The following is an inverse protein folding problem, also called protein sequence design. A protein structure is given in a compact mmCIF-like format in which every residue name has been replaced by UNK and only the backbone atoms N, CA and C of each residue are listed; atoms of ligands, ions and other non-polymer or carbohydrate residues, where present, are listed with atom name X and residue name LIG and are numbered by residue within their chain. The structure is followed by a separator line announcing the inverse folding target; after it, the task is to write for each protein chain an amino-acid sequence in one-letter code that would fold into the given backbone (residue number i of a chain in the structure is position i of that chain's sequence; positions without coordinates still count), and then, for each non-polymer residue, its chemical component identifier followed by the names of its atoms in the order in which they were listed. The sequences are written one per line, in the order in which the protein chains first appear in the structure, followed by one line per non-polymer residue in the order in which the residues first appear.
data_IF_775947262296
#
_entry.id   IF_775947262296
#
_cell.length_a   1.000
_cell.length_b   1.000
_cell.length_c   1.000
_cell.angle_alpha   90.00
_cell.angle_beta   90.00
_cell.angle_gamma   90.00
#
_symmetry.space_group_name_H-M   'P 1'
#
loop_
_entity.id
_entity.type
_entity.pdbx_description
1 polymer ?
#
# COMPACT_ATOMS: atom_id res chain seq x y z
N UNK A 1 15.33 -6.23 -24.65
CA UNK A 1 15.26 -7.58 -23.24
C UNK A 1 16.07 -7.52 -21.80
N UNK A 2 15.66 -6.34 -20.95
CA UNK A 2 16.85 -5.83 -19.91
C UNK A 2 16.09 -6.85 -18.94
N UNK A 3 17.11 -7.43 -18.13
CA UNK A 3 16.27 -8.38 -17.34
C UNK A 3 16.42 -7.03 -15.78
N UNK A 4 15.08 -7.36 -15.53
CA UNK A 4 15.09 -6.25 -14.03
C UNK A 4 16.54 -7.18 -13.15
N UNK A 5 16.84 -5.82 -12.69
CA UNK A 5 17.99 -5.89 -11.69
C UNK A 5 17.38 -6.03 -10.23
N UNK A 6 17.02 -7.32 -10.35
CA UNK A 6 16.91 -7.55 -8.43
C UNK A 6 17.90 -7.26 -7.85
N UNK A 7 17.89 -5.79 -7.10
CA UNK A 7 18.61 -5.71 -5.90
C UNK A 7 18.05 -5.89 -4.63
N UNK A 8 18.77 -7.12 -3.80
CA UNK A 8 18.15 -7.14 -2.28
C UNK A 8 18.65 -6.01 -1.51
N UNK A 9 17.66 -5.14 -1.04
CA UNK A 9 18.43 -4.25 -0.35
C UNK A 9 19.03 -4.28 1.22
N UNK A 10 20.18 -4.59 1.13
CA UNK A 10 20.82 -5.10 2.63
C UNK A 10 21.04 -4.42 3.63
N UNK A 11 19.96 -3.88 4.26
CA UNK A 11 20.35 -2.77 5.21
C UNK A 11 18.79 -3.02 5.64
N UNK A 12 19.09 -2.92 7.45
CA UNK A 12 18.45 -3.53 8.00
C UNK A 12 17.15 -2.61 9.02
N UNK A 13 15.83 -2.56 8.55
CA UNK A 13 15.38 -1.92 9.61
C UNK A 13 15.08 -3.39 10.81
N UNK A 14 16.15 -3.45 11.82
CA UNK A 14 16.32 -4.83 12.68
C UNK A 14 16.37 -5.81 12.17
N UNK A 15 17.13 -5.81 10.95
CA UNK A 15 17.88 -7.44 10.23
C UNK A 15 17.17 -7.82 9.95
N UNK A 16 16.28 -7.37 9.08
CA UNK A 16 15.45 -7.77 8.05
C UNK A 16 15.83 -6.92 6.35
N UNK A 17 15.16 -8.57 5.40
CA UNK A 17 15.55 -7.96 4.31
C UNK A 17 14.68 -7.74 3.64
N UNK A 18 14.17 -6.66 2.65
CA UNK A 18 13.13 -6.55 1.39
C UNK A 18 13.60 -6.98 0.70
N UNK A 19 12.68 -8.17 -0.70
CA UNK A 19 13.07 -7.57 -1.86
C UNK A 19 12.15 -6.33 -2.13
N UNK A 20 13.14 -5.42 -2.95
CA UNK A 20 13.25 -4.30 -3.82
C UNK A 20 13.20 -4.79 -5.27
N UNK A 21 12.17 -3.98 -5.93
CA UNK A 21 12.28 -3.96 -7.60
C UNK A 21 12.54 -2.33 -7.71
N UNK A 22 14.42 -1.75 -8.02
CA UNK A 22 14.73 -0.46 -8.34
C UNK A 22 14.65 -0.37 -9.99
N UNK A 23 14.20 0.10 -10.65
CA UNK A 23 13.95 0.29 -11.70
C UNK A 23 13.63 1.93 -12.19
N UNK A 24 14.31 2.06 -13.81
CA UNK A 24 14.11 3.00 -14.37
C UNK A 24 15.25 3.84 -14.30
N UNK A 25 15.15 5.11 -14.95
CA UNK A 25 16.46 5.96 -15.47
C UNK A 25 17.14 6.48 -13.38
N UNK A 26 18.14 6.12 -13.24
CA UNK A 26 18.89 6.81 -12.15
C UNK A 26 18.83 8.05 -11.29
N UNK A 27 18.48 8.75 -12.53
CA UNK A 27 18.26 10.55 -12.35
C UNK A 27 16.62 11.01 -12.42
N UNK A 28 15.77 9.88 -12.61
CA UNK A 28 14.43 10.05 -12.87
C UNK A 28 13.69 10.34 -11.66
N UNK A 29 12.74 10.68 -11.20
CA UNK A 29 12.09 11.07 -10.26
C UNK A 29 11.44 10.17 -9.51
N UNK A 30 12.28 9.57 -7.89
CA UNK A 30 11.69 8.58 -7.48
C UNK A 30 10.35 8.58 -6.96
N UNK A 31 9.59 7.29 -6.86
CA UNK A 31 8.49 6.58 -6.77
C UNK A 31 8.33 5.30 -5.99
N UNK A 32 7.64 5.57 -4.64
CA UNK A 32 7.91 4.42 -4.12
C UNK A 32 6.31 3.59 -3.68
N UNK A 33 6.51 2.36 -4.29
CA UNK A 33 5.19 1.91 -4.94
C UNK A 33 4.82 0.67 -3.32
N UNK A 34 3.85 1.04 -3.15
CA UNK A 34 3.61 0.05 -1.47
C UNK A 34 2.13 -0.31 -1.69
N UNK A 35 2.25 -1.88 -1.93
CA UNK A 35 1.63 -2.78 -2.41
C UNK A 35 0.25 -2.93 -0.84
N UNK A 36 -0.58 -3.87 -1.26
CA UNK A 36 -1.86 -4.06 0.35
C UNK A 36 -1.89 -5.45 0.45
N UNK A 37 -2.78 -5.60 1.64
CA UNK A 37 -3.17 -7.65 1.45
C UNK A 37 -4.29 -7.66 0.60
N UNK A 38 -4.05 -9.18 -0.38
CA UNK A 38 -2.44 -10.13 0.18
C UNK A 38 -1.62 -10.22 -1.01
N UNK A 39 -1.52 -9.15 -1.25
CA UNK A 39 -0.35 -8.80 -2.58
C UNK A 39 0.85 -8.36 -2.36
N UNK A 40 1.84 -8.57 -3.67
CA UNK A 40 3.67 -8.44 -3.13
C UNK A 40 3.47 -7.24 -3.90
N UNK A 41 4.72 -6.95 -4.27
CA UNK A 41 5.47 -5.99 -5.37
C UNK A 41 4.59 -6.05 -6.88
N UNK A 42 4.21 -7.34 -7.23
CA UNK A 42 3.85 -7.26 -8.85
C UNK A 42 2.52 -6.68 -8.80
N UNK A 43 1.36 -6.30 -8.29
CA UNK A 43 0.72 -5.25 -7.89
C UNK A 43 0.92 -4.83 -8.66
N UNK A 44 2.05 -3.75 -8.79
CA UNK A 44 1.98 -2.68 -9.80
C UNK A 44 2.85 -2.95 -11.00
N UNK A 45 2.76 -3.66 -11.37
CA UNK A 45 3.02 -4.80 -12.91
C UNK A 45 2.48 -4.09 -13.78
N UNK A 46 1.91 -3.65 -14.03
CA UNK A 46 1.04 -2.49 -15.37
C UNK A 46 1.17 -1.14 -14.67
N UNK A 47 1.59 -0.71 -13.52
CA UNK A 47 1.55 1.16 -13.35
C UNK A 47 3.01 1.29 -13.56
N UNK A 48 4.20 0.49 -12.88
CA UNK A 48 5.30 0.98 -12.83
C UNK A 48 6.06 1.19 -13.82
N UNK A 49 5.20 -0.06 -15.26
CA UNK A 49 6.03 0.61 -16.64
C UNK A 49 6.21 1.43 -16.61
N UNK A 50 4.85 2.00 -17.28
CA UNK A 50 4.14 3.21 -17.46
C UNK A 50 5.13 4.53 -16.97
N UNK A 51 4.92 4.23 -15.60
CA UNK A 51 5.65 5.32 -15.12
C UNK A 51 7.44 5.61 -15.10
N UNK A 52 7.81 4.30 -15.36
CA UNK A 52 9.04 4.60 -16.10
C UNK A 52 9.58 5.01 -17.48
N UNK A 53 8.12 4.56 -18.17
CA UNK A 53 8.33 5.35 -19.85
C UNK A 53 8.11 6.50 -19.73
N UNK A 54 8.11 7.40 -17.93
CA UNK A 54 7.43 8.73 -18.61
C UNK A 54 8.87 9.36 -17.58
N UNK A 55 9.65 8.37 -17.53
CA UNK A 55 11.32 8.90 -17.23
C UNK A 55 11.28 8.82 -15.54
N UNK A 56 10.45 8.29 -14.78
CA UNK A 56 10.37 8.27 -13.09
C UNK A 56 11.46 6.83 -12.72
N UNK A 57 11.78 6.46 -11.94
CA UNK A 57 12.56 5.51 -11.27
C UNK A 57 11.56 5.13 -10.35
N UNK A 58 10.76 3.87 -10.56
CA UNK A 58 10.14 2.92 -9.44
C UNK A 58 11.04 2.28 -7.87
N UNK A 59 11.14 2.16 -6.95
CA UNK A 59 10.76 1.69 -5.69
C UNK A 59 9.88 0.70 -5.37
N UNK A 60 9.55 -0.68 -5.72
CA UNK A 60 9.00 -1.55 -5.59
C UNK A 60 9.03 -2.68 -4.50
N UNK A 61 8.67 -2.60 -2.94
CA UNK A 61 9.10 -3.67 -2.48
C UNK A 61 8.06 -4.75 -1.92
N UNK A 62 8.44 -5.90 -2.09
CA UNK A 62 7.54 -6.86 -1.42
C UNK A 62 7.91 -6.19 0.27
N UNK A 63 7.01 -5.58 1.28
CA UNK A 63 6.78 -5.05 2.45
C UNK A 63 6.78 -6.12 3.57
N UNK A 64 7.54 -5.77 4.46
CA UNK A 64 7.38 -7.00 5.50
C UNK A 64 6.23 -7.61 6.10
N UNK A 65 6.58 -8.99 6.19
CA UNK A 65 5.83 -10.18 5.96
C UNK A 65 5.22 -10.79 4.80
N UNK A 66 5.71 -10.08 3.55
CA UNK A 66 5.56 -10.46 2.09
C UNK A 66 6.88 -11.23 1.95
N UNK A 67 8.26 -10.34 1.43
CA UNK A 67 8.93 -10.88 1.09
C UNK A 67 10.13 -11.87 1.99
N UNK A 68 10.15 -13.19 2.08
CA UNK A 68 10.73 -14.58 2.84
C UNK A 68 11.80 -14.27 3.79
N UNK A 69 12.86 -13.04 2.85
CA UNK A 69 13.72 -12.15 4.66
C UNK A 69 13.31 -11.37 5.64
N UNK A 70 11.85 -11.05 5.44
CA UNK A 70 11.54 -9.68 6.17
C UNK A 70 9.99 -10.52 6.98
N UNK A 71 10.29 -11.90 7.30
CA UNK A 71 8.90 -12.28 7.82
C UNK A 71 9.37 -12.61 9.67
N UNK A 72 9.63 -11.72 10.53
CA UNK A 72 9.40 -11.71 11.47
C UNK A 72 8.21 -12.55 12.74
N UNK A 73 8.66 -13.06 13.27
CA UNK A 73 7.39 -13.82 14.84
C UNK A 73 6.62 -12.42 15.46
N UNK A 74 5.15 -12.85 15.21
CA UNK A 74 4.90 -12.22 16.15
C UNK A 74 3.96 -11.08 15.72
N UNK A 75 3.03 -10.44 16.44
CA UNK A 75 2.28 -9.49 15.47
C UNK A 75 2.94 -7.89 16.22
N UNK A 76 3.63 -7.79 17.38
CA UNK A 76 4.51 -6.55 17.72
C UNK A 76 5.50 -6.21 16.63
N UNK A 77 6.25 -6.79 15.97
CA UNK A 77 7.10 -7.10 14.84
C UNK A 77 6.21 -5.81 13.24
N UNK A 78 4.72 -5.78 13.34
CA UNK A 78 4.24 -5.23 12.52
C UNK A 78 3.24 -4.22 13.11
N UNK A 79 3.70 -3.35 13.55
CA UNK A 79 3.34 -2.06 13.89
C UNK A 79 3.58 -1.31 13.14
N UNK A 80 2.69 -0.41 13.12
CA UNK A 80 2.52 0.74 11.70
C UNK A 80 3.76 1.80 11.34
N UNK A 81 4.30 1.97 13.40
CA UNK A 81 5.64 2.58 13.28
C UNK A 81 7.11 1.94 12.65
N UNK A 82 7.02 0.91 12.77
CA UNK A 82 7.66 -0.13 12.05
C UNK A 82 7.78 0.19 10.40
N UNK A 83 6.45 -0.26 10.17
CA UNK A 83 6.27 -0.28 8.25
C UNK A 83 6.54 0.82 7.80
N UNK A 84 6.33 2.07 8.69
CA UNK A 84 6.73 3.34 8.13
C UNK A 84 8.55 3.31 8.39
N UNK A 85 8.85 2.80 9.06
CA UNK A 85 10.55 2.60 9.37
C UNK A 85 11.22 2.00 8.02
N UNK A 86 9.95 1.07 7.65
CA UNK A 86 10.70 0.50 6.50
C UNK A 86 10.66 1.14 5.41
N UNK A 87 9.93 2.11 4.92
CA UNK A 87 9.70 3.04 3.84
C UNK A 87 10.74 3.62 3.89
N UNK A 88 10.94 4.37 5.15
CA UNK A 88 12.04 5.18 5.57
C UNK A 88 13.35 4.57 5.12
N UNK A 89 13.76 3.65 5.37
CA UNK A 89 15.00 2.80 5.63
C UNK A 89 15.12 2.42 4.00
N UNK A 90 14.36 1.87 3.26
CA UNK A 90 14.11 2.01 2.01
C UNK A 90 14.65 2.91 0.95
N UNK A 91 14.27 4.62 1.24
CA UNK A 91 14.80 5.60 0.58
C UNK A 91 16.16 6.19 1.00
N UNK A 92 16.33 5.46 2.65
CA UNK A 92 17.83 5.29 2.65
C UNK A 92 19.05 4.58 2.18
N UNK A 93 18.27 3.54 2.19
CA UNK A 93 19.30 2.79 1.33
C UNK A 93 19.51 2.90 -0.18
N UNK A 94 18.19 3.71 -0.81
CA UNK A 94 18.19 3.99 -2.13
C UNK A 94 19.30 4.93 -2.52
N UNK A 95 19.18 5.96 -1.27
CA UNK A 95 20.38 7.48 -1.15
C UNK A 95 19.58 8.40 -2.38
N UNK A 96 17.95 8.34 -1.42
CA UNK A 96 17.22 9.21 -1.90
C UNK A 96 16.74 9.79 -0.46
N UNK A 97 16.70 11.54 -0.24
CA UNK A 97 15.86 12.10 0.39
C UNK A 97 14.62 12.56 0.70
N UNK A 98 13.50 12.40 -0.35
CA UNK A 98 12.46 11.95 -0.24
C UNK A 98 11.92 11.10 -1.68
N UNK A 99 10.78 10.63 -1.61
CA UNK A 99 9.74 10.24 -3.15
C UNK A 99 8.57 10.90 -3.25
N UNK A 100 7.86 10.63 -4.65
CA UNK A 100 6.39 10.26 -4.53
C UNK A 100 6.29 9.03 -3.67
N UNK A 101 4.83 9.29 -2.75
CA UNK A 101 4.60 7.72 -2.51
C UNK A 101 3.34 7.48 -3.12
N UNK A 102 3.21 5.99 -3.55
CA UNK A 102 2.09 5.86 -3.61
C UNK A 102 1.44 4.36 -3.19
N UNK A 103 0.24 4.35 -2.53
CA UNK A 103 0.05 2.95 -1.72
C UNK A 103 -1.81 2.55 -2.03
N UNK A 104 -1.40 1.47 -1.93
CA UNK A 104 -2.58 1.09 -2.15
C UNK A 104 -2.68 -0.46 -1.17
N UNK A 105 -4.57 -0.09 -0.27
CA UNK A 105 -4.63 -0.86 0.58
C UNK A 105 -4.16 -0.44 1.81
N UNK A 106 -3.57 -1.70 2.45
CA UNK A 106 -2.55 -1.60 3.49
C UNK A 106 -1.28 -0.61 3.39
N UNK A 107 -0.89 -0.64 2.01
CA UNK A 107 0.02 0.50 1.85
C UNK A 107 0.17 1.22 1.38
N UNK A 108 -1.29 1.90 1.37
CA UNK A 108 -2.05 3.17 1.92
C UNK A 108 -2.34 3.77 2.78
N UNK A 109 -1.97 2.65 3.31
CA UNK A 109 -2.16 2.53 5.10
C UNK A 109 -1.06 3.57 5.52
N UNK A 110 0.14 2.87 5.09
CA UNK A 110 1.47 3.41 6.08
C UNK A 110 1.82 4.16 4.85
N UNK A 111 1.56 4.72 3.39
CA UNK A 111 1.38 5.63 3.14
C UNK A 111 1.12 6.93 3.49
N UNK A 112 -0.44 7.26 4.05
CA UNK A 112 -0.90 8.66 4.61
C UNK A 112 -0.37 8.44 5.92
N UNK A 113 0.56 6.91 6.76
CA UNK A 113 1.30 7.77 7.87
C UNK A 113 2.63 8.10 7.59
N UNK A 114 3.25 7.52 6.43
CA UNK A 114 4.71 7.94 6.56
C UNK A 114 4.23 9.74 5.59
N UNK A 115 3.48 10.61 4.84
CA UNK A 115 3.19 11.67 4.51
C UNK A 115 2.55 12.17 6.01
N UNK A 116 2.01 11.84 6.97
CA UNK A 116 1.71 12.82 7.88
C UNK A 116 2.78 13.01 8.70
N UNK A 117 3.64 12.05 8.95
CA UNK A 117 4.98 11.76 10.43
C UNK A 117 5.76 12.37 9.80
N UNK A 118 6.31 12.09 8.54
CA UNK A 118 7.66 12.34 7.99
C UNK A 118 7.35 13.31 6.41
N UNK A 119 6.95 13.84 6.29
CA UNK A 119 6.61 15.46 4.66
C UNK A 119 7.87 15.48 4.05
N UNK A 120 8.81 15.64 4.72
CA UNK A 120 10.00 15.67 4.75
C UNK A 120 10.67 15.06 3.95
N UNK A 121 10.26 13.56 4.00
CA UNK A 121 10.41 12.86 2.81
C UNK A 121 9.71 12.15 1.66
N UNK A 122 8.37 12.58 1.63
CA UNK A 122 7.26 12.54 0.95
C UNK A 122 7.19 13.56 -0.22
N UNK A 123 7.67 13.93 -1.14
CA UNK A 123 7.26 14.79 -1.86
C UNK A 123 5.71 15.16 -2.41
N UNK A 124 5.12 13.71 -2.78
CA UNK A 124 3.48 14.05 -2.64
C UNK A 124 3.07 12.63 -2.28
N UNK A 125 1.71 12.31 -2.39
CA UNK A 125 0.97 11.19 -1.90
C UNK A 125 0.07 10.87 -3.14
N UNK A 126 -0.02 9.63 -3.37
CA UNK A 126 -1.35 9.22 -4.22
C UNK A 126 -1.67 7.86 -3.51
N UNK A 127 -2.97 7.23 -2.83
CA UNK A 127 -3.69 6.74 -2.61
C UNK A 127 -4.46 5.93 -3.47
N UNK A 128 -4.89 4.67 -3.25
CA UNK A 128 -5.80 3.82 -4.25
C UNK A 128 -6.44 3.28 -2.92
N UNK A 129 -7.79 3.50 -3.13
CA UNK A 129 -9.24 2.44 -2.72
C UNK A 129 -8.74 2.67 -0.93
N UNK A 130 -7.94 3.05 -0.38
CA UNK A 130 -8.43 2.99 1.43
C UNK A 130 -8.01 4.68 1.47
N UNK A 131 -9.23 5.17 2.37
CA UNK A 131 -9.36 6.42 2.77
C UNK A 131 -8.38 6.51 4.17
N UNK A 132 -8.29 8.23 4.33
CA UNK A 132 -7.37 8.18 5.64
C UNK A 132 -7.96 7.53 6.37
N UNK A 133 -7.11 6.89 7.55
CA UNK A 133 -7.22 6.15 8.14
C UNK A 133 -8.52 7.02 9.86
N UNK A 134 -8.19 8.24 10.00
CA UNK A 134 -9.23 8.74 10.72
C UNK A 134 -10.40 8.74 9.67
N UNK A 135 -10.55 9.06 8.97
CA UNK A 135 -11.55 9.03 8.21
C UNK A 135 -12.84 7.63 7.98
N UNK A 136 -11.70 6.55 8.00
CA UNK A 136 -12.04 5.38 7.64
C UNK A 136 -12.70 4.85 9.47
N UNK A 137 -11.83 5.27 10.55
CA UNK A 137 -12.43 5.14 11.94
C UNK A 137 -13.53 5.80 11.98
N UNK A 138 -13.62 7.19 11.84
CA UNK A 138 -14.97 8.13 11.52
C UNK A 138 -16.31 7.35 11.07
N UNK A 139 -16.11 6.46 10.05
CA UNK A 139 -17.06 6.01 9.12
C UNK A 139 -17.84 4.57 9.96
N UNK A 140 -16.84 4.27 10.64
CA UNK A 140 -17.31 2.74 11.30
C UNK A 140 -18.49 3.19 12.22
N UNK A 141 -18.56 4.21 12.63
CA UNK A 141 -19.69 4.66 13.77
C UNK A 141 -21.16 5.15 13.05
N UNK A 142 -20.71 5.84 11.61
CA UNK A 142 -21.52 6.59 10.12
C UNK A 142 -22.04 5.71 9.43
N UNK A 143 -21.67 4.77 9.13
CA UNK A 143 -22.25 3.55 8.05
C UNK A 143 -22.35 2.61 8.12
N UNK A 144 -22.17 1.80 7.05
CA UNK A 144 -22.14 0.37 7.29
C UNK A 144 -20.95 -0.33 7.04
N UNK A 145 -20.18 0.77 6.77
CA UNK A 145 -18.39 0.32 7.13
C UNK A 145 -17.72 -0.68 8.55
N UNK A 146 -18.75 -0.98 9.71
CA UNK A 146 -18.77 -1.59 11.06
C UNK A 146 -18.87 -2.98 10.23
N UNK A 147 -19.93 -3.25 9.28
CA UNK A 147 -19.60 -4.76 8.61
C UNK A 147 -18.61 -4.70 7.66
N UNK A 148 -18.79 -4.50 7.05
CA UNK A 148 -17.41 -4.95 5.99
C UNK A 148 -16.25 -4.55 6.26
N UNK A 149 -15.98 -4.17 7.48
CA UNK A 149 -14.51 -4.40 8.29
C UNK A 149 -14.41 -5.60 9.67
N UNK A 150 -15.80 -6.01 9.35
CA UNK A 150 -16.04 -7.22 10.71
C UNK A 150 -14.89 -8.39 10.41
N UNK A 151 -14.31 -8.44 9.12
CA UNK A 151 -13.32 -10.07 9.12
C UNK A 151 -12.14 -9.43 9.85
N UNK A 152 -11.68 -8.04 10.24
CA UNK A 152 -10.56 -7.18 10.67
C UNK A 152 -11.25 -8.17 11.93
N UNK A 153 -11.58 -7.82 12.48
CA UNK A 153 -12.07 -8.91 13.96
C UNK A 153 -11.75 -10.03 14.33
N UNK A 154 -12.06 -11.14 12.86
CA UNK A 154 -11.98 -12.65 13.01
C UNK A 154 -10.52 -12.71 13.02
N UNK A 155 -9.68 -11.67 11.98
CA UNK A 155 -8.16 -11.87 11.80
C UNK A 155 -7.44 -11.52 13.10
N UNK A 156 -8.13 -11.17 14.49
CA UNK A 156 -7.37 -11.13 15.43
C UNK A 156 -7.07 -12.38 16.52
N UNK A 157 -7.82 -13.71 15.69
CA UNK A 157 -7.41 -14.73 16.39
C UNK A 157 -6.31 -15.08 15.50
N UNK A 158 -5.40 -16.02 16.39
CA UNK A 158 -4.25 -16.59 15.91
C UNK A 158 -4.55 -17.94 15.65
N UNK A 159 -4.41 -18.45 14.05
CA UNK A 159 -4.35 -19.61 13.59
C UNK A 159 -5.58 -19.73 13.09
N UNK A 160 -6.59 -19.49 12.93
CA UNK A 160 -7.92 -20.03 13.03
C UNK A 160 -8.06 -19.40 11.46
N UNK A 161 -7.62 -18.15 11.42
CA UNK A 161 -7.94 -16.52 10.15
C UNK A 161 -7.04 -18.09 8.78
N UNK A 162 -5.73 -18.41 9.27
CA UNK A 162 -4.78 -19.09 8.64
C UNK A 162 -5.54 -20.17 7.66
N UNK A 163 -6.17 -21.22 9.31
CA UNK A 163 -6.46 -22.48 8.41
C UNK A 163 -8.16 -22.33 7.75
N UNK A 164 -8.62 -21.03 7.70
CA UNK A 164 -10.19 -20.79 6.89
C UNK A 164 -10.14 -19.77 5.94
N UNK A 165 -8.86 -19.29 6.12
CA UNK A 165 -8.45 -18.40 4.87
C UNK A 165 -7.52 -18.98 3.64
N UNK A 166 -6.45 -19.31 4.27
CA UNK A 166 -5.98 -20.23 3.29
C UNK A 166 -5.79 -20.94 2.09
N UNK A 167 -6.89 -21.96 2.19
CA UNK A 167 -7.39 -22.69 1.17
C UNK A 167 -8.26 -22.46 0.11
N UNK A 168 -9.15 -21.16 0.86
CA UNK A 168 -10.44 -20.09 0.35
C UNK A 168 -10.13 -19.21 -0.58
N UNK A 169 -8.82 -18.37 -0.26
CA UNK A 169 -7.87 -16.94 -0.56
C UNK A 169 -8.08 -16.58 -1.71
N UNK A 170 -7.37 -17.93 -2.85
CA UNK A 170 -8.09 -17.47 -4.44
C UNK A 170 -9.45 -17.48 -5.18
N UNK A 171 -10.39 -18.12 -4.39
CA UNK A 171 -11.73 -18.03 -4.58
C UNK A 171 -12.48 -16.76 -4.35
N UNK A 172 -12.19 -16.30 -2.86
CA UNK A 172 -12.36 -15.10 -2.30
C UNK A 172 -11.62 -13.91 -3.08
N UNK A 173 -10.79 -13.63 -3.32
CA UNK A 173 -10.23 -12.82 -4.31
C UNK A 173 -10.64 -12.65 -5.52
N UNK A 174 -10.99 -13.64 -6.16
CA UNK A 174 -11.51 -13.74 -7.51
C UNK A 174 -13.40 -13.29 -7.64
N UNK A 175 -13.85 -13.17 -6.49
CA UNK A 175 -15.19 -13.28 -6.08
C UNK A 175 -15.34 -11.61 -5.83
N UNK A 176 -14.11 -11.13 -5.03
CA UNK A 176 -14.03 -9.61 -4.77
C UNK A 176 -13.48 -8.89 -6.24
N UNK A 177 -13.76 -9.35 -7.30
CA UNK A 177 -13.49 -8.75 -8.43
C UNK A 177 -11.74 -8.89 -8.69
N UNK A 178 -10.81 -9.32 -7.79
CA UNK A 178 -9.79 -10.08 -8.88
C UNK A 178 -9.32 -10.54 -9.71
N UNK A 179 -8.67 -9.84 -11.16
CA UNK A 179 -8.67 -11.34 -12.44
C UNK A 179 -8.15 -12.18 -11.43
N UNK A 180 -8.53 -12.99 -12.17
CA UNK A 180 -8.15 -14.84 -11.82
C UNK A 180 -6.56 -15.11 -11.73
N UNK A 181 -5.85 -14.75 -12.57
CA UNK A 181 -4.15 -14.94 -12.79
C UNK A 181 -3.93 -14.05 -11.81
N UNK A 182 -3.87 -12.89 -11.02
CA UNK A 182 -3.46 -12.34 -9.77
C UNK A 182 -3.68 -12.98 -8.39
N UNK A 183 -5.39 -13.39 -8.67
CA UNK A 183 -5.95 -14.33 -7.57
C UNK A 183 -4.80 -15.37 -7.31
N UNK A 184 -4.76 -16.17 -8.30
CA UNK A 184 -3.57 -17.69 -8.12
C UNK A 184 -2.89 -16.87 -7.73
N UNK A 185 -2.12 -16.35 -8.21
CA UNK A 185 -0.31 -15.70 -7.99
C UNK A 185 -0.37 -15.13 -6.61
N UNK A 186 -0.93 -14.38 -6.38
CA UNK A 186 -1.42 -14.21 -4.59
C UNK A 186 -2.08 -15.33 -3.65
N UNK A 187 -2.89 -16.09 -4.05
CA UNK A 187 -2.98 -17.46 -3.23
C UNK A 187 -1.68 -17.87 -2.98
N UNK A 188 -1.19 -18.39 -4.33
CA UNK A 188 0.39 -19.13 -4.09
C UNK A 188 1.35 -18.73 -3.64
N UNK A 189 1.76 -16.85 -3.15
CA UNK A 189 2.39 -16.47 -2.55
C UNK A 189 1.86 -16.95 -1.46
N UNK A 190 0.56 -16.79 -0.61
CA UNK A 190 0.66 -16.58 0.90
C UNK A 190 0.57 -18.39 1.17
N UNK A 191 0.73 -19.11 0.57
CA UNK A 191 0.83 -20.75 0.98
C UNK A 191 2.48 -20.81 1.07
N UNK A 192 3.21 -19.88 0.91
CA UNK A 192 4.85 -20.13 1.08
C UNK A 192 4.91 -19.90 3.21
N UNK A 193 5.74 -20.73 3.52
CA UNK A 193 5.49 -20.37 5.19
C UNK A 193 5.70 -18.97 5.65
N UNK A 194 4.87 -19.00 6.60
CA UNK A 194 4.99 -17.76 7.26
C UNK A 194 3.98 -16.53 6.52
N UNK A 195 3.88 -16.78 5.08
CA UNK A 195 3.21 -15.44 4.19
C UNK A 195 2.12 -14.80 4.78
N UNK A 196 1.33 -16.05 4.99
CA UNK A 196 -0.64 -16.06 5.25
C UNK A 196 -0.08 -15.05 7.34
N UNK A 197 0.52 -15.38 7.72
CA UNK A 197 0.84 -15.15 8.92
C UNK A 197 1.24 -13.91 9.24
N UNK A 198 2.42 -13.57 8.44
CA UNK A 198 3.30 -12.18 8.09
C UNK A 198 2.20 -10.95 7.50
N UNK A 199 1.26 -11.32 6.56
CA UNK A 199 0.53 -10.61 6.31
C UNK A 199 -0.73 -10.50 6.96
N UNK A 200 -1.22 -10.87 7.96
CA UNK A 200 -1.94 -11.13 9.14
C UNK A 200 -2.07 -10.30 9.78
N UNK A 201 -0.80 -10.19 10.50
CA UNK A 201 0.04 -9.95 11.60
C UNK A 201 0.17 -8.20 11.59
N UNK A 202 -0.70 -7.69 10.60
CA UNK A 202 -0.27 -6.43 10.09
C UNK A 202 -1.59 -5.83 10.62
N UNK A 203 -2.83 -6.67 10.32
CA UNK A 203 -4.02 -6.21 11.32
C UNK A 203 -4.47 -6.79 12.43
N UNK A 204 -3.37 -7.94 13.20
CA UNK A 204 -3.33 -8.37 14.27
C UNK A 204 -2.34 -7.09 15.39
N UNK A 205 -1.47 -6.46 14.68
CA UNK A 205 -0.68 -5.30 15.01
C UNK A 205 -1.36 -4.06 15.02
N UNK A 206 -2.67 -3.67 14.58
CA UNK A 206 -3.59 -2.32 14.58
C UNK A 206 -3.82 -1.53 15.99
N UNK A 207 -4.20 -2.88 16.91
CA UNK A 207 -4.18 -2.36 18.30
C UNK A 207 -3.02 -2.10 19.05
N UNK A 208 -1.69 -1.90 18.73
CA UNK A 208 -0.72 -2.16 19.72
C UNK A 208 0.03 -1.03 18.58
N UNK A 209 -0.01 -0.55 18.00
CA UNK A 209 0.31 0.61 17.32
C UNK A 209 -0.37 2.09 18.14
N UNK A 210 0.84 2.81 18.15
CA UNK A 210 0.84 3.80 18.98
C UNK A 210 0.85 5.17 17.74
N UNK A 211 1.14 4.92 16.37
CA UNK A 211 0.84 5.84 15.52
C UNK A 211 -0.18 6.27 15.47
N UNK A 212 -0.64 7.55 15.24
CA UNK A 212 -2.36 7.97 15.24
C UNK A 212 -2.10 8.58 13.25
N UNK A 213 -2.41 8.09 12.49
CA UNK A 213 -2.21 9.20 11.22
C UNK A 213 -2.61 10.66 11.34
N UNK A 214 -1.85 11.67 11.96
CA UNK A 214 -2.04 13.14 11.59
C UNK A 214 -2.93 13.76 10.33
N UNK A 215 -2.70 14.68 9.90
CA UNK A 215 -3.52 15.44 8.90
C UNK A 215 -2.36 15.49 7.73
N UNK A 216 -2.43 15.53 6.74
CA UNK A 216 -1.41 15.13 5.82
C UNK A 216 -1.37 16.92 5.18
N UNK A 217 -0.01 17.25 4.53
CA UNK A 217 0.16 18.18 4.47
C UNK A 217 0.75 18.60 2.60
N UNK A 218 1.36 17.33 3.01
CA UNK A 218 2.09 17.45 1.04
C UNK A 218 0.73 17.06 -0.35
N UNK A 219 0.92 17.58 -0.91
CA UNK A 219 -0.13 17.28 -2.50
C UNK A 219 -0.37 16.05 -2.35
N UNK A 220 -1.76 15.84 -2.72
CA UNK A 220 -2.25 14.49 -1.99
C UNK A 220 -3.24 14.16 -3.80
N UNK A 221 -3.35 12.58 -3.68
CA UNK A 221 -4.24 12.73 -4.89
C UNK A 221 -5.24 11.14 -4.40
N UNK A 222 -6.17 10.91 -3.75
CA UNK A 222 -6.80 9.78 -3.48
C UNK A 222 -7.99 9.57 -4.58
N UNK A 223 -7.66 7.99 -4.65
CA UNK A 223 -8.48 7.74 -5.76
C UNK A 223 -9.36 6.18 -5.66
N UNK A 224 -10.50 6.28 -5.35
CA UNK A 224 -11.50 5.41 -4.77
C UNK A 224 -12.49 4.65 -5.99
N UNK A 225 -12.30 3.47 -6.07
CA UNK A 225 -13.43 2.28 -6.64
C UNK A 225 -14.56 2.35 -5.71
N UNK A 226 -15.81 3.10 -7.29
CA UNK A 226 -17.28 3.63 -6.81
C UNK A 226 -17.43 2.01 -6.59
N UNK A 227 -16.97 0.83 -6.75
CA UNK A 227 -17.58 -0.74 -6.60
C UNK A 227 -17.15 -1.32 -5.47
N UNK A 228 -16.22 -0.51 -4.71
CA UNK A 228 -15.56 -0.82 -4.07
C UNK A 228 -16.21 -2.16 -2.40
N UNK A 229 -16.06 -3.33 -2.17
CA UNK A 229 -17.16 -3.73 -1.37
C UNK A 229 -16.09 -3.59 -0.17
N UNK A 230 -15.23 -3.57 0.58
CA UNK A 230 -14.21 -3.03 1.18
C UNK A 230 -14.28 -1.93 2.07
N UNK A 231 -14.12 -0.70 1.16
CA UNK A 231 -14.12 0.63 1.33
C UNK A 231 -15.85 1.54 0.78
N UNK A 232 -16.32 1.78 2.08
CA UNK A 232 -17.75 2.57 1.29
C UNK A 232 -17.05 4.02 1.44
N UNK A 233 -17.96 4.35 0.37
CA UNK A 233 -18.25 6.31 -0.08
C UNK A 233 -18.31 6.81 0.79
N UNK A 234 -18.97 7.00 1.69
CA UNK A 234 -18.74 8.22 3.30
C UNK A 234 -17.40 8.41 4.01
N UNK A 235 -16.17 7.09 3.81
CA UNK A 235 -14.96 7.11 4.63
C UNK A 235 -14.22 7.82 3.11
N UNK A 236 -14.40 7.68 2.54
CA UNK A 236 -13.83 8.35 1.27
C UNK A 236 -14.04 9.49 1.01
N UNK A 237 -15.63 10.09 0.90
CA UNK A 237 -15.92 11.52 1.42
C UNK A 237 -14.86 12.53 2.27
N UNK A 238 -15.00 11.20 3.45
CA UNK A 238 -14.67 11.93 4.78
C UNK A 238 -13.01 12.20 4.71
N UNK A 239 -12.33 11.68 3.81
CA UNK A 239 -10.83 12.11 3.61
C UNK A 239 -10.45 13.14 3.08
N UNK A 240 -11.17 14.03 2.67
CA UNK A 240 -10.80 15.19 2.72
C UNK A 240 -10.66 16.62 3.99
N UNK A 241 -11.17 15.90 4.83
CA UNK A 241 -11.26 16.43 6.21
C UNK A 241 -9.66 16.41 6.78
N UNK A 242 -9.02 15.22 6.38
CA UNK A 242 -7.53 15.26 7.05
C UNK A 242 -6.45 15.70 6.01
N UNK A 243 -6.86 16.18 4.76
CA UNK A 243 -5.65 16.68 3.99
C UNK A 243 -5.46 18.22 4.07
N UNK A 244 -4.49 18.75 4.50
CA UNK A 244 -4.41 20.25 4.17
C UNK A 244 -3.43 20.87 3.46
N UNK A 245 -2.82 19.76 2.27
CA UNK A 245 -2.16 20.65 1.44
C UNK A 245 -2.95 19.97 0.33
N UNK A 246 -2.60 20.52 -1.13
CA UNK A 246 -3.29 20.52 -2.08
C UNK A 246 -3.94 18.89 -2.04
N UNK A 247 -5.53 19.48 -2.52
CA UNK A 247 -6.07 17.81 -2.22
C UNK A 247 -6.75 17.41 -4.00
N UNK A 248 -6.85 16.30 -4.22
CA UNK A 248 -7.76 15.83 -5.47
C UNK A 248 -8.39 14.37 -4.91
N UNK A 249 -9.61 14.07 -5.05
CA UNK A 249 -10.24 13.40 -5.09
C UNK A 249 -10.98 12.23 -6.70
N UNK A 250 -10.76 11.44 -6.78
CA UNK A 250 -10.91 11.06 -7.59
C UNK A 250 -11.78 9.45 -7.85
N UNK A 251 -12.85 9.42 -7.91
CA UNK A 251 -14.15 8.56 -8.33
C UNK A 251 -13.83 7.58 -9.92
N UNK A 252 -13.17 6.03 -9.68
CA UNK A 252 -13.11 5.29 -10.82
C UNK A 252 -14.27 4.07 -10.60
N UNK A 253 -14.60 4.31 -11.53
CA UNK A 253 -15.74 2.75 -11.94
C UNK A 253 -15.08 1.79 -12.14
N UNK A 254 -14.79 0.98 -11.14
CA UNK A 254 -14.16 -0.11 -10.47
C UNK A 254 -13.93 -0.71 -8.78
N UNK A 255 -14.06 -1.82 -8.73
CA UNK A 255 -13.91 -2.45 -7.24
C UNK A 255 -12.34 -1.84 -6.69
N UNK A 256 -12.20 -2.56 -5.32
CA UNK A 256 -10.81 -2.39 -4.61
C UNK A 256 -9.50 -2.25 -5.19
N UNK A 257 -9.44 -3.41 -6.34
CA UNK A 257 -8.03 -3.63 -6.96
C UNK A 257 -7.65 -2.84 -8.15
N UNK A 258 -7.27 -1.52 -7.71
CA UNK A 258 -7.15 -0.84 -8.73
C UNK A 258 -6.30 -0.61 -9.17
N UNK A 259 -4.87 -1.30 -8.79
CA UNK A 259 -3.66 -1.35 -9.29
C UNK A 259 -3.39 -2.80 -10.80
N UNK A 260 -4.65 -3.49 -10.47
CA UNK A 260 -4.52 -4.40 -11.70
C UNK A 260 -5.84 -4.06 -12.48
N UNK A 261 -6.95 -3.35 -11.75
CA UNK A 261 -8.15 -3.32 -12.76
C UNK A 261 -7.98 -1.69 -13.57
N UNK A 262 -7.32 -1.03 -12.68
CA UNK A 262 -7.27 0.38 -13.60
C UNK A 262 -5.96 1.01 -13.67
N UNK A 263 -4.69 0.32 -13.85
CA UNK A 263 -3.41 0.38 -14.32
C UNK A 263 -2.90 1.39 -14.42
N UNK A 264 -3.64 1.92 -16.04
CA UNK A 264 -3.22 2.62 -16.76
C UNK A 264 -4.13 4.27 -16.10
N UNK A 265 -5.01 4.22 -15.68
CA UNK A 265 -5.78 5.20 -14.63
C UNK A 265 -4.58 6.08 -13.91
N UNK A 266 -4.92 4.73 -13.05
CA UNK A 266 -3.98 4.73 -11.55
C UNK A 266 -2.31 5.42 -11.83
N UNK A 267 -2.11 4.90 -12.95
CA UNK A 267 -0.25 6.00 -13.37
C UNK A 267 -0.72 7.35 -14.06
N UNK A 268 -2.07 7.29 -14.20
CA UNK A 268 -2.09 9.09 -15.37
C UNK A 268 -2.08 10.18 -13.90
N UNK A 269 -3.06 9.42 -13.04
CA UNK A 269 -3.18 10.02 -11.71
C UNK A 269 -1.94 10.04 -11.04
N UNK A 270 -1.00 9.45 -10.98
CA UNK A 270 0.14 8.99 -10.18
C UNK A 270 1.53 10.39 -10.98
N UNK A 271 1.33 10.40 -12.34
CA UNK A 271 1.75 11.47 -13.44
C UNK A 271 2.03 12.57 -13.25
N UNK A 272 0.15 13.12 -12.98
CA UNK A 272 -0.11 14.29 -12.90
C UNK A 272 -0.04 14.73 -11.49
N UNK A 273 -0.14 13.84 -10.92
CA UNK A 273 0.47 14.62 -9.42
C UNK A 273 2.25 14.67 -9.08
N UNK A 274 2.55 14.07 -9.59
CA UNK A 274 4.45 14.10 -9.76
C UNK A 274 4.14 15.67 -10.71
N UNK A 275 4.04 15.80 -11.70
CA UNK A 275 4.42 17.48 -12.20
C UNK A 275 3.25 18.31 -11.91
N UNK A 276 2.43 18.24 -11.17
CA UNK A 276 1.73 19.23 -10.26
C UNK A 276 2.50 19.43 -8.80
N UNK A 277 3.17 18.62 -8.48
CA UNK A 277 4.15 18.72 -7.32
C UNK A 277 5.48 19.22 -7.63
N UNK A 278 6.00 19.11 -9.12
CA UNK A 278 7.20 20.33 -9.49
C UNK A 278 7.01 21.41 -9.78
N UNK A 279 5.53 21.80 -10.11
CA UNK A 279 5.19 23.53 -10.31
C UNK A 279 4.80 24.06 -9.03
N UNK A 280 5.02 23.36 -7.86
CA UNK A 280 4.36 23.65 -6.72
C UNK A 280 5.58 24.32 -5.69
N UNK A 281 6.59 23.69 -6.40
CA UNK A 281 8.30 23.88 -5.62
C UNK A 281 9.18 25.10 -5.61
#
# INVERSE_FOLDING_TARGET
MDRPTHRPTDRPTGGLRLDVRDDGPPGGEPVLLLHGFPQDGTSWSGVAPVLRRAGLRTLVPDQRGYAPGARPRGRRAYRLELLVQDAVALLDAAGLERAHVVGHDWGGIVAWALAAHRPERTASLTVASVPHPRALARSLTRSSQALRSAYVGAFQLPGLPEALLGPRLEELLRRSGLPAAEASRYAARMREPGALTGALNWYRALPLSRLSTGPVEVPTTYAWGTRDLALGRRAAELTAEHVRGPYRFVELDAGHWLPETRAQQLADLVLERVGGAADAA
#
